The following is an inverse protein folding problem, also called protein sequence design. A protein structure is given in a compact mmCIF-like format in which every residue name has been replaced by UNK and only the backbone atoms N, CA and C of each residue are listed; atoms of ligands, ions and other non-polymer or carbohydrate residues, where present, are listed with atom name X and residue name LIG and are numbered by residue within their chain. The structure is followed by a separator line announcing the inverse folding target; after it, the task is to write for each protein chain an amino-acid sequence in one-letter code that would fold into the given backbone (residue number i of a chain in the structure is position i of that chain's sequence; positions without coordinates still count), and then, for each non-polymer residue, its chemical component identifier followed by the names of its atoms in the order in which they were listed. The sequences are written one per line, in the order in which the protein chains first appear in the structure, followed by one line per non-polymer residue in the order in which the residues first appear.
data_IF_536044267335
#
_entry.id   IF_536044267335
#
_cell.length_a   1.000
_cell.length_b   1.000
_cell.length_c   1.000
_cell.angle_alpha   90.00
_cell.angle_beta   90.00
_cell.angle_gamma   90.00
#
_symmetry.space_group_name_H-M   'P 1'
#
loop_
_entity.id
_entity.type
_entity.pdbx_description
1 polymer ?
#
# COMPACT_ATOMS: atom_id res chain seq x y z
N UNK A 1 -2.61 1.22 6.87
CA UNK A 1 -2.34 0.50 5.69
C UNK A 1 -2.37 -1.11 6.15
N UNK A 2 -3.41 -1.94 6.85
CA UNK A 2 -3.08 -3.55 6.12
C UNK A 2 -4.04 -4.10 5.30
N UNK A 3 -4.34 -4.33 4.33
CA UNK A 3 -5.49 -5.48 3.56
C UNK A 3 -4.60 -5.64 2.48
N UNK A 4 -5.30 -7.32 2.19
CA UNK A 4 -4.47 -7.92 0.97
C UNK A 4 -3.46 -8.98 1.08
N UNK A 5 -3.49 -9.48 2.61
CA UNK A 5 -2.63 -11.51 2.62
C UNK A 5 -4.25 -11.72 3.11
N UNK A 6 -4.42 -12.79 1.08
CA UNK A 6 -5.21 -13.94 1.33
C UNK A 6 -4.86 -14.86 2.41
N UNK A 7 -5.62 -14.62 3.77
CA UNK A 7 -5.83 -15.74 4.36
C UNK A 7 -6.83 -16.59 4.12
N UNK A 8 -6.01 -17.36 2.68
CA UNK A 8 -6.96 -18.54 2.79
C UNK A 8 -6.40 -19.83 3.46
N UNK A 9 -7.44 -19.98 4.77
CA UNK A 9 -7.57 -20.17 5.99
C UNK A 9 -7.27 -22.16 5.76
N UNK A 10 -6.78 -22.90 6.36
CA UNK A 10 -6.45 -23.85 6.55
C UNK A 10 -7.62 -24.97 6.77
N UNK A 11 -8.88 -24.41 6.78
CA UNK A 11 -10.11 -24.92 7.11
C UNK A 11 -10.92 -25.99 5.62
N UNK A 12 -10.09 -25.30 4.35
CA UNK A 12 -10.67 -25.21 3.37
C UNK A 12 -10.11 -25.86 2.49
N UNK A 13 -8.95 -26.61 2.72
CA UNK A 13 -8.50 -27.93 2.62
C UNK A 13 -8.69 -29.21 2.64
N UNK A 14 -9.48 -28.93 4.35
CA UNK A 14 -10.20 -30.88 4.78
C UNK A 14 -11.32 -30.88 4.18
N UNK A 15 -11.96 -30.34 3.58
CA UNK A 15 -13.30 -31.11 2.73
C UNK A 15 -13.23 -31.37 1.24
N UNK A 16 -11.77 -30.89 0.87
CA UNK A 16 -11.48 -31.94 -0.45
C UNK A 16 -10.75 -33.14 -0.10
N UNK A 17 -9.68 -33.32 1.15
CA UNK A 17 -9.49 -34.73 1.50
C UNK A 17 -10.26 -35.97 2.10
N UNK A 18 -11.69 -35.29 1.70
CA UNK A 18 -12.28 -36.40 2.82
C UNK A 18 -12.79 -37.82 1.54
N UNK A 19 -12.40 -37.46 0.65
CA UNK A 19 -13.02 -38.50 -1.09
C UNK A 19 -11.40 -38.95 -1.62
N UNK A 20 -10.87 -39.85 -0.53
CA UNK A 20 -10.17 -40.84 -1.56
C UNK A 20 -8.84 -41.72 -0.30
N UNK A 21 -9.71 -42.76 0.22
CA UNK A 21 -9.03 -43.63 0.99
C UNK A 21 -8.71 -44.79 0.05
N UNK A 22 -6.87 -45.25 0.42
CA UNK A 22 -6.69 -46.28 -0.41
C UNK A 22 -5.53 -46.57 -1.36
N UNK A 23 -4.90 -47.83 -1.44
CA UNK A 23 -3.11 -46.64 -1.68
C UNK A 23 -2.60 -46.91 -2.93
N UNK A 24 -1.21 -46.43 -3.00
CA UNK A 24 -0.64 -46.52 -4.28
C UNK A 24 -0.26 -47.87 -4.44
N UNK A 25 0.35 -47.88 -5.38
CA UNK A 25 2.04 -48.36 -6.15
C UNK A 25 2.70 -47.49 -6.84
N UNK A 26 3.91 -47.32 -6.35
CA UNK A 26 5.21 -46.75 -7.04
C UNK A 26 4.89 -47.13 -8.72
N UNK A 27 4.59 -46.02 -9.34
CA UNK A 27 5.72 -45.93 -10.85
C UNK A 27 6.91 -44.83 -10.67
N UNK A 28 8.10 -45.30 -10.68
CA UNK A 28 9.12 -44.56 -11.51
C UNK A 28 9.20 -44.10 -12.98
N UNK A 29 8.77 -42.47 -12.87
CA UNK A 29 8.76 -42.75 -14.46
C UNK A 29 9.32 -40.85 -14.65
N UNK A 30 10.17 -40.98 -14.97
CA UNK A 30 11.35 -39.46 -15.42
C UNK A 30 10.56 -39.49 -16.03
N UNK A 31 10.24 -37.83 -16.01
CA UNK A 31 10.01 -36.76 -17.55
C UNK A 31 10.93 -35.64 -16.50
N UNK A 32 12.40 -35.69 -17.62
CA UNK A 32 13.47 -34.76 -17.91
C UNK A 32 12.65 -33.68 -18.67
N UNK A 33 12.19 -33.01 -18.39
CA UNK A 33 12.45 -31.65 -19.02
C UNK A 33 11.66 -30.46 -18.52
N UNK A 34 12.55 -29.96 -16.88
CA UNK A 34 11.40 -28.29 -16.49
C UNK A 34 13.35 -27.98 -16.48
N UNK A 35 13.46 -26.81 -17.26
CA UNK A 35 14.49 -25.82 -17.34
C UNK A 35 14.77 -25.84 -15.73
N UNK A 36 16.10 -26.00 -15.61
CA UNK A 36 16.64 -25.83 -14.42
C UNK A 36 17.40 -24.43 -14.67
N UNK A 37 16.11 -23.55 -14.02
CA UNK A 37 16.89 -22.16 -13.68
C UNK A 37 18.02 -22.14 -12.74
N UNK A 38 19.28 -21.78 -13.76
CA UNK A 38 20.72 -21.53 -12.92
C UNK A 38 20.47 -21.30 -11.48
N UNK A 39 20.82 -21.45 -10.75
CA UNK A 39 21.20 -20.66 -9.40
C UNK A 39 21.40 -19.36 -9.52
N UNK A 40 22.46 -18.79 -10.68
CA UNK A 40 22.92 -17.71 -10.85
C UNK A 40 21.62 -16.88 -11.45
N UNK A 41 20.90 -17.37 -12.13
CA UNK A 41 19.44 -16.60 -12.43
C UNK A 41 18.70 -16.20 -11.42
N UNK A 42 18.72 -16.97 -10.36
CA UNK A 42 17.53 -17.19 -9.35
C UNK A 42 18.71 -15.95 -8.22
N UNK A 43 20.35 -15.79 -8.12
CA UNK A 43 20.88 -15.21 -7.86
C UNK A 43 20.95 -13.44 -8.23
N UNK A 44 20.80 -13.06 -9.76
CA UNK A 44 20.07 -11.99 -10.48
C UNK A 44 19.11 -11.47 -10.41
N UNK A 45 18.04 -12.52 -9.94
CA UNK A 45 16.85 -11.72 -9.65
C UNK A 45 16.67 -11.31 -8.34
N UNK A 46 17.06 -11.93 -7.00
CA UNK A 46 17.66 -11.53 -5.98
C UNK A 46 18.33 -10.37 -5.53
N UNK A 47 19.03 -9.94 -6.41
CA UNK A 47 19.92 -9.21 -6.08
C UNK A 47 19.48 -8.34 -4.77
N UNK A 48 18.50 -7.53 -5.49
CA UNK A 48 18.00 -6.79 -4.54
C UNK A 48 18.54 -6.84 -2.90
N UNK A 49 17.75 -7.81 -2.63
CA UNK A 49 17.46 -8.67 -1.27
C UNK A 49 18.98 -8.86 -0.87
N UNK A 50 19.88 -9.60 -1.80
CA UNK A 50 20.91 -9.73 -1.36
C UNK A 50 21.66 -8.59 -0.83
N UNK A 51 21.71 -7.55 -1.44
CA UNK A 51 22.62 -5.97 -1.54
C UNK A 51 21.87 -5.21 -0.07
N UNK A 52 20.65 -5.76 0.30
CA UNK A 52 20.42 -5.03 1.38
C UNK A 52 20.60 -5.85 2.60
N UNK A 53 20.76 -7.38 2.58
CA UNK A 53 21.12 -8.12 3.39
C UNK A 53 22.65 -7.90 3.90
N UNK A 54 23.22 -7.37 2.89
CA UNK A 54 24.94 -7.26 2.98
C UNK A 54 25.08 -5.88 3.74
N UNK A 55 23.92 -4.76 3.17
CA UNK A 55 23.93 -3.73 4.37
C UNK A 55 23.42 -3.51 5.12
N UNK A 56 22.42 -4.74 5.97
CA UNK A 56 21.96 -4.91 7.47
C UNK A 56 23.09 -5.67 7.68
N UNK A 57 24.09 -6.17 7.57
CA UNK A 57 24.56 -7.43 8.08
C UNK A 57 26.05 -5.71 8.32
N UNK A 58 26.56 -5.50 7.49
CA UNK A 58 27.29 -4.30 7.44
C UNK A 58 26.95 -3.43 8.84
N UNK A 59 26.26 -3.18 8.84
CA UNK A 59 25.35 -1.95 10.07
C UNK A 59 25.39 -2.17 11.29
N UNK A 60 25.36 -4.15 11.65
CA UNK A 60 25.51 -4.96 12.38
C UNK A 60 26.91 -4.64 12.67
N UNK A 61 28.16 -4.99 11.80
CA UNK A 61 29.43 -5.15 12.22
C UNK A 61 29.97 -4.02 12.60
N UNK A 62 29.70 -2.42 12.03
CA UNK A 62 29.70 -1.02 12.23
C UNK A 62 29.08 -0.56 13.86
N UNK A 63 28.07 -1.30 14.25
CA UNK A 63 27.82 -1.51 15.74
C UNK A 63 28.24 -1.97 16.99
N UNK A 64 28.51 -3.51 16.08
CA UNK A 64 29.81 -4.12 16.94
C UNK A 64 31.14 -3.74 17.37
N UNK A 65 31.71 -3.39 16.10
CA UNK A 65 33.06 -2.26 16.60
C UNK A 65 32.99 -1.43 16.88
N UNK A 66 31.68 -0.38 17.01
CA UNK A 66 31.57 0.85 17.53
C UNK A 66 31.96 0.36 19.60
N UNK A 67 30.97 -0.66 19.90
CA UNK A 67 30.91 -1.08 20.92
C UNK A 67 32.24 -1.81 21.89
N UNK A 68 33.11 -2.51 20.75
CA UNK A 68 34.57 -2.77 21.24
C UNK A 68 35.32 -1.42 21.22
N UNK A 69 35.34 -0.50 20.39
CA UNK A 69 36.34 0.62 20.60
C UNK A 69 36.01 1.29 21.94
N UNK A 70 34.43 1.52 22.15
CA UNK A 70 34.17 2.31 23.33
C UNK A 70 33.65 1.64 24.82
N UNK A 71 33.94 -0.29 24.70
CA UNK A 71 34.58 -0.56 25.92
C UNK A 71 36.28 -0.55 26.45
N UNK A 72 37.09 0.31 25.13
CA UNK A 72 38.42 0.32 25.54
C UNK A 72 38.16 1.74 26.18
N UNK A 73 37.37 2.68 26.10
CA UNK A 73 37.43 3.98 26.39
C UNK A 73 36.95 3.93 28.00
N UNK A 74 36.29 3.22 28.55
CA UNK A 74 35.62 3.16 29.57
C UNK A 74 34.05 4.33 30.21
N UNK A 75 33.43 4.47 28.65
CA UNK A 75 32.37 5.36 28.72
C UNK A 75 31.22 4.49 28.70
N UNK A 76 30.14 4.51 29.55
CA UNK A 76 28.70 4.28 29.23
C UNK A 76 27.96 2.79 28.21
N UNK A 77 28.91 1.70 28.68
CA UNK A 77 28.72 0.57 27.90
C UNK A 77 27.22 0.62 27.08
N UNK A 78 26.83 0.46 28.17
CA UNK A 78 24.72 -0.43 28.59
C UNK A 78 24.24 0.45 27.45
N UNK A 79 24.14 1.85 26.81
CA UNK A 79 23.39 2.40 26.03
C UNK A 79 23.86 2.18 24.18
N UNK A 80 25.14 0.86 24.32
CA UNK A 80 25.64 0.93 22.74
C UNK A 80 24.79 -0.12 22.60
N UNK A 81 24.37 -0.84 23.34
CA UNK A 81 23.96 -2.14 23.33
C UNK A 81 22.42 -2.33 22.40
N UNK A 82 21.47 -1.28 22.77
CA UNK A 82 20.13 -0.85 22.30
C UNK A 82 20.61 -0.91 20.76
N UNK A 83 21.50 -0.01 19.70
CA UNK A 83 21.47 -0.29 18.36
C UNK A 83 22.44 -1.55 17.91
N UNK A 84 22.99 -2.41 18.71
CA UNK A 84 23.30 -3.62 18.45
C UNK A 84 22.27 -4.84 18.26
N UNK A 85 21.88 -4.72 19.15
CA UNK A 85 20.01 -5.17 19.42
C UNK A 85 19.28 -5.09 18.10
N UNK A 86 18.71 -4.00 18.22
CA UNK A 86 18.18 -2.98 17.02
C UNK A 86 18.64 -3.53 15.65
N UNK A 87 19.55 -3.76 15.09
CA UNK A 87 20.09 -4.32 13.79
C UNK A 87 20.73 -5.50 13.95
N UNK A 88 21.26 -6.42 15.03
CA UNK A 88 20.86 -7.65 14.87
C UNK A 88 19.46 -8.20 14.85
N UNK A 89 18.33 -7.64 15.06
CA UNK A 89 17.01 -8.12 14.51
C UNK A 89 16.89 -7.81 13.48
N UNK A 90 16.97 -6.55 12.90
CA UNK A 90 16.83 -6.32 11.48
C UNK A 90 17.49 -7.11 11.03
N UNK A 91 18.87 -7.45 10.69
CA UNK A 91 19.66 -8.07 10.34
C UNK A 91 19.16 -9.97 9.63
N UNK A 92 18.79 -10.66 10.87
CA UNK A 92 17.89 -11.51 11.27
C UNK A 92 16.33 -11.60 10.22
N UNK A 93 15.97 -10.29 10.14
CA UNK A 93 14.49 -10.39 9.35
C UNK A 93 15.08 -9.90 7.76
N UNK A 94 16.10 -9.42 7.57
CA UNK A 94 16.54 -9.28 6.19
C UNK A 94 17.28 -10.52 5.46
N UNK A 95 17.61 -11.39 6.50
CA UNK A 95 18.48 -12.62 6.43
C UNK A 95 17.06 -13.61 5.75
N UNK A 96 16.05 -13.46 6.60
CA UNK A 96 14.87 -14.48 6.31
C UNK A 96 13.93 -13.52 5.18
N UNK A 97 13.66 -12.59 4.78
CA UNK A 97 13.24 -12.26 4.10
C UNK A 97 13.60 -12.91 2.11
N UNK A 98 14.85 -13.20 2.27
CA UNK A 98 16.67 -13.33 1.49
C UNK A 98 15.82 -14.93 1.11
N UNK A 99 15.95 -15.38 2.15
CA UNK A 99 15.90 -17.06 2.32
C UNK A 99 14.14 -17.19 1.38
N UNK A 100 12.93 -16.45 1.85
CA UNK A 100 11.90 -16.76 1.29
C UNK A 100 12.20 -16.32 -0.03
N UNK A 101 12.83 -15.21 -0.36
CA UNK A 101 12.36 -14.56 -1.95
C UNK A 101 13.61 -16.14 -3.06
N UNK A 102 14.79 -16.08 -2.39
CA UNK A 102 15.29 -17.67 -2.92
C UNK A 102 14.75 -18.57 -3.28
N UNK A 103 13.44 -19.29 -2.11
CA UNK A 103 12.99 -20.46 -2.19
C UNK A 103 11.78 -20.03 -2.84
N UNK A 104 10.99 -19.06 -3.01
CA UNK A 104 9.91 -18.72 -3.99
C UNK A 104 10.68 -18.74 -5.56
N UNK A 105 12.06 -18.45 -6.21
CA UNK A 105 12.68 -18.16 -7.27
C UNK A 105 13.22 -19.10 -7.35
N UNK A 106 13.76 -20.71 -6.60
CA UNK A 106 13.77 -22.19 -6.64
C UNK A 106 12.79 -22.91 -7.39
N UNK A 107 11.65 -22.75 -6.69
CA UNK A 107 10.03 -23.68 -6.61
C UNK A 107 9.27 -22.68 -7.88
N UNK A 108 9.62 -21.70 -8.73
CA UNK A 108 9.15 -20.94 -9.54
C UNK A 108 7.65 -20.70 -9.16
N UNK A 109 7.52 -19.76 -8.34
CA UNK A 109 6.38 -19.45 -7.89
C UNK A 109 6.17 -18.32 -8.65
N UNK A 110 5.20 -17.77 -8.82
CA UNK A 110 4.64 -16.70 -9.48
C UNK A 110 5.03 -15.26 -8.27
N UNK A 111 4.50 -15.53 -7.23
CA UNK A 111 4.53 -14.52 -6.74
C UNK A 111 5.41 -15.31 -4.70
N UNK A 112 5.81 -14.36 -4.02
CA UNK A 112 6.45 -14.68 -2.66
C UNK A 112 5.31 -14.76 -1.93
N UNK A 113 5.89 -15.74 -0.71
CA UNK A 113 4.57 -16.26 0.30
C UNK A 113 3.93 -14.56 1.19
N UNK A 114 3.03 -14.74 1.80
CA UNK A 114 2.20 -13.57 2.73
C UNK A 114 3.75 -13.30 3.48
N UNK A 115 4.17 -13.61 4.09
CA UNK A 115 5.32 -13.43 5.12
C UNK A 115 6.25 -12.68 4.84
N UNK A 116 6.74 -12.64 3.44
CA UNK A 116 7.45 -11.59 2.76
C UNK A 116 6.90 -10.01 3.38
N UNK A 117 5.71 -10.09 2.62
CA UNK A 117 5.47 -8.51 2.96
C UNK A 117 5.31 -8.36 4.18
N UNK A 118 4.92 -9.07 4.75
CA UNK A 118 4.85 -8.66 6.50
C UNK A 118 6.16 -8.33 7.16
N UNK A 119 7.14 -9.37 6.64
CA UNK A 119 8.59 -8.73 7.26
C UNK A 119 8.42 -7.28 6.41
N UNK A 120 8.60 -7.15 5.22
CA UNK A 120 8.95 -5.69 4.20
C UNK A 120 8.37 -4.56 4.94
N UNK A 121 7.07 -4.84 5.53
CA UNK A 121 6.16 -3.52 6.23
C UNK A 121 7.04 -3.46 7.37
N UNK A 122 7.81 -4.42 7.89
CA UNK A 122 7.95 -4.23 9.45
C UNK A 122 9.17 -3.77 8.73
N UNK A 123 10.25 -3.63 8.43
CA UNK A 123 11.48 -3.39 8.42
C UNK A 123 11.75 -1.93 7.85
N UNK A 124 10.94 -1.70 6.95
CA UNK A 124 11.02 -0.40 5.67
C UNK A 124 10.41 1.31 6.58
N UNK A 125 9.49 0.99 7.70
CA UNK A 125 9.71 2.02 8.55
C UNK A 125 10.73 2.58 9.60
N UNK A 126 11.77 1.55 10.28
CA UNK A 126 12.91 1.41 10.68
C UNK A 126 13.62 1.73 9.77
N UNK A 127 14.34 1.63 8.39
CA UNK A 127 14.88 2.45 7.81
C UNK A 127 14.86 3.45 7.55
N UNK A 128 13.77 4.37 7.34
CA UNK A 128 12.94 5.57 7.27
C UNK A 128 13.25 6.44 8.73
N UNK A 129 13.29 5.71 9.43
CA UNK A 129 13.02 6.34 10.63
C UNK A 129 14.30 6.52 11.28
N UNK A 130 15.91 5.14 11.34
CA UNK A 130 16.54 5.72 11.54
C UNK A 130 17.56 6.26 10.89
N UNK A 131 17.48 6.64 9.62
CA UNK A 131 17.76 7.65 8.64
C UNK A 131 17.94 9.29 9.27
N UNK A 132 17.25 9.64 9.59
CA UNK A 132 17.40 11.31 10.69
C UNK A 132 17.75 10.87 11.94
N UNK A 133 17.54 10.04 12.76
CA UNK A 133 18.37 10.12 13.71
C UNK A 133 20.05 9.56 13.98
N UNK A 134 20.17 8.74 12.99
CA UNK A 134 21.38 8.45 12.48
C UNK A 134 22.48 9.68 12.07
N UNK A 135 22.05 10.79 10.90
CA UNK A 135 22.52 12.04 9.97
C UNK A 135 22.24 13.07 11.51
N UNK A 136 21.28 12.97 12.47
CA UNK A 136 21.41 13.69 13.80
C UNK A 136 22.82 13.35 14.73
N UNK A 137 22.87 12.16 15.03
CA UNK A 137 24.33 11.90 15.64
C UNK A 137 25.24 11.59 15.46
N UNK A 138 25.41 11.46 13.20
CA UNK A 138 26.70 11.98 13.23
C UNK A 138 26.71 13.58 13.04
N UNK A 139 25.74 14.33 12.78
CA UNK A 139 26.33 15.56 12.66
C UNK A 139 27.02 15.84 14.06
N UNK A 140 26.45 15.36 15.41
CA UNK A 140 27.02 16.16 16.34
C UNK A 140 28.68 15.77 16.95
N UNK A 141 28.68 14.29 16.36
CA UNK A 141 30.20 14.25 16.31
C UNK A 141 31.22 14.90 15.47
N UNK A 142 30.39 14.92 14.29
CA UNK A 142 31.28 15.74 13.07
C UNK A 142 31.90 16.84 13.32
N UNK A 143 30.99 17.91 14.02
CA UNK A 143 30.77 19.18 14.82
C UNK A 143 31.62 19.26 16.30
N UNK A 144 31.85 18.19 16.86
CA UNK A 144 32.83 17.78 17.98
C UNK A 144 34.32 17.86 16.97
N UNK A 145 34.30 17.12 16.30
CA UNK A 145 35.83 17.05 15.62
C UNK A 145 36.20 18.39 14.86
N UNK A 146 35.27 19.32 14.40
CA UNK A 146 35.75 20.38 14.33
C UNK A 146 35.49 21.77 15.34
N UNK A 147 35.26 21.44 16.23
CA UNK A 147 35.56 22.04 17.33
C UNK A 147 36.46 21.91 18.00
N UNK A 148 37.74 21.11 17.69
CA UNK A 148 39.18 21.27 18.14
C UNK A 148 39.33 20.85 19.34
N UNK A 149 38.61 19.62 19.98
CA UNK A 149 38.76 19.52 20.86
C UNK A 149 39.37 17.71 21.25
N UNK A 150 40.94 17.70 21.29
CA UNK A 150 41.84 16.71 21.51
C UNK A 150 41.52 15.26 22.22
N UNK A 151 40.89 14.55 21.38
CA UNK A 151 41.25 13.03 22.20
C UNK A 151 41.32 12.44 20.68
N UNK A 152 42.42 12.68 19.87
CA UNK A 152 42.53 12.68 18.21
C UNK A 152 42.30 11.32 17.99
N UNK A 153 42.92 10.35 18.38
CA UNK A 153 42.81 8.64 17.81
C UNK A 153 41.78 8.13 17.87
N UNK A 154 40.82 7.55 18.93
CA UNK A 154 39.54 7.41 19.74
C UNK A 154 38.29 7.87 19.04
N UNK A 155 38.45 9.42 18.57
CA UNK A 155 37.42 10.03 17.99
C UNK A 155 37.13 9.76 16.42
N UNK A 156 38.53 9.57 16.05
CA UNK A 156 38.67 9.59 14.35
C UNK A 156 38.40 8.13 14.24
N UNK A 157 38.74 7.21 14.79
CA UNK A 157 37.91 6.31 14.41
C UNK A 157 36.66 6.05 14.70
N UNK A 158 35.62 6.45 15.77
CA UNK A 158 34.74 6.46 15.85
C UNK A 158 33.16 7.44 14.95
N UNK A 159 34.12 8.38 14.34
CA UNK A 159 33.41 9.31 12.81
C UNK A 159 33.81 8.37 11.80
N UNK A 160 34.77 7.58 11.70
CA UNK A 160 34.65 7.03 10.27
C UNK A 160 33.69 5.36 10.10
N UNK A 161 33.46 4.89 11.33
CA UNK A 161 32.35 3.87 11.37
C UNK A 161 31.12 4.54 11.68
N UNK A 162 30.95 6.10 11.92
CA UNK A 162 29.75 6.13 11.74
C UNK A 162 29.50 6.78 10.52
N UNK A 163 30.28 7.23 9.91
CA UNK A 163 30.34 7.52 8.29
C UNK A 163 29.85 6.51 7.62
N UNK A 164 30.40 5.37 7.69
CA UNK A 164 30.55 3.97 7.66
C UNK A 164 29.03 3.54 7.54
N UNK A 165 28.38 3.83 8.59
CA UNK A 165 26.87 3.13 9.04
C UNK A 165 25.91 4.21 8.47
N UNK A 166 26.00 5.80 8.41
CA UNK A 166 25.33 6.35 7.58
C UNK A 166 25.25 5.64 6.06
N UNK A 167 26.16 5.73 5.29
CA UNK A 167 26.42 5.13 3.96
C UNK A 167 26.15 3.79 4.03
N UNK A 168 25.82 3.26 4.72
CA UNK A 168 25.35 1.68 4.29
C UNK A 168 23.87 2.32 4.91
N UNK A 169 23.04 2.69 5.40
CA UNK A 169 21.78 2.97 5.70
C UNK A 169 21.41 3.87 4.59
N UNK A 170 22.29 4.57 3.70
CA UNK A 170 21.77 5.77 2.93
C UNK A 170 21.86 4.55 1.31
N UNK A 171 22.52 3.47 1.51
CA UNK A 171 22.20 2.52 0.24
C UNK A 171 21.18 1.85 0.46
N UNK A 172 20.47 1.77 1.72
CA UNK A 172 19.70 0.58 1.75
C UNK A 172 18.52 1.22 2.05
N UNK A 173 18.21 2.65 1.80
CA UNK A 173 17.15 3.63 1.96
C UNK A 173 16.80 4.03 0.52
N UNK A 174 17.96 4.02 -0.04
CA UNK A 174 17.61 4.21 -1.88
C UNK A 174 17.29 3.13 -2.40
N UNK A 175 17.74 1.74 -2.13
CA UNK A 175 17.37 0.66 -2.90
C UNK A 175 15.97 0.32 -2.35
N UNK A 176 15.60 0.18 -1.02
CA UNK A 176 13.82 0.02 -1.00
C UNK A 176 13.29 0.62 -1.56
N UNK A 177 13.35 2.25 -1.94
CA UNK A 177 12.46 3.69 -2.28
C UNK A 177 12.92 3.22 -3.89
N UNK A 178 14.09 3.11 -4.47
CA UNK A 178 14.12 3.07 -6.08
C UNK A 178 13.37 1.37 -6.74
N UNK A 179 13.74 0.30 -5.99
CA UNK A 179 13.85 -0.83 -6.55
C UNK A 179 11.86 -1.23 -6.38
N UNK A 180 12.18 -2.37 -7.35
CA UNK A 180 10.49 -2.50 -7.88
C UNK A 180 10.06 -3.78 -7.05
N UNK A 181 9.10 -3.96 -6.94
CA UNK A 181 8.54 -5.00 -5.13
C UNK A 181 7.80 -5.96 -6.49
N UNK A 182 8.39 -7.65 -5.51
CA UNK A 182 7.46 -8.33 -5.85
C UNK A 182 5.75 -8.12 -5.72
N UNK A 183 4.78 -8.02 -6.14
CA UNK A 183 3.26 -7.91 -5.45
C UNK A 183 2.63 -9.14 -6.18
N UNK A 184 1.66 -9.36 -5.68
CA UNK A 184 0.38 -10.45 -5.59
C UNK A 184 -0.63 -10.46 -6.20
N UNK A 185 -0.62 -8.68 -6.46
CA UNK A 185 -1.70 -7.97 -7.06
C UNK A 185 -2.10 -8.20 -8.42
N UNK A 186 -0.50 -8.38 -9.35
CA UNK A 186 -0.58 -8.99 -10.90
C UNK A 186 -1.34 -10.21 -10.77
N UNK A 187 -1.98 -10.41 -11.68
CA UNK A 187 -2.15 -11.94 -12.15
C UNK A 187 -1.48 -12.54 -12.53
N UNK A 188 -0.74 -13.49 -12.01
CA UNK A 188 0.07 -14.38 -12.12
C UNK A 188 0.10 -14.73 -13.64
N UNK A 189 1.04 -14.38 -14.89
CA UNK A 189 1.31 -14.59 -16.15
C UNK A 189 0.22 -16.19 -16.49
N UNK A 190 -0.33 -16.16 -16.65
CA UNK A 190 -1.25 -17.27 -17.37
C UNK A 190 -0.83 -18.14 -18.24
N UNK A 191 0.23 -18.54 -18.41
CA UNK A 191 1.09 -19.37 -19.24
C UNK A 191 1.20 -21.20 -18.51
N UNK A 192 -0.36 -21.21 -17.72
CA UNK A 192 -0.62 -22.84 -17.30
C UNK A 192 -2.35 -22.57 -17.25
N UNK A 193 -2.74 -22.36 -17.85
CA UNK A 193 -4.49 -22.27 -18.10
C UNK A 193 -4.71 -23.44 -18.95
N UNK A 194 -4.05 -24.66 -18.61
CA UNK A 194 -4.22 -26.01 -19.47
C UNK A 194 -5.93 -26.80 -19.16
N UNK A 195 -6.59 -26.56 -19.92
CA UNK A 195 -7.67 -27.61 -19.90
C UNK A 195 -8.27 -27.70 -18.39
N UNK A 196 -9.48 -27.50 -18.53
CA UNK A 196 -10.44 -27.95 -18.21
C UNK A 196 -11.79 -27.01 -17.95
N UNK A 197 -13.28 -27.04 -18.37
CA UNK A 197 -14.27 -27.00 -18.56
C UNK A 197 -14.39 -25.13 -18.59
N UNK A 198 -14.41 -25.33 -20.05
CA UNK A 198 -15.18 -23.70 -20.35
C UNK A 198 -16.83 -24.04 -20.95
N UNK A 199 -17.32 -22.53 -19.85
CA UNK A 199 -18.56 -22.18 -20.42
C UNK A 199 -18.72 -22.22 -21.66
N UNK A 200 -19.85 -22.76 -21.93
CA UNK A 200 -20.34 -21.87 -23.61
C UNK A 200 -21.04 -20.40 -23.48
N UNK A 201 -20.20 -19.83 -24.71
CA UNK A 201 -20.29 -18.66 -24.93
C UNK A 201 -19.96 -16.99 -24.45
N UNK A 202 -18.60 -17.19 -23.83
CA UNK A 202 -17.83 -16.01 -23.96
C UNK A 202 -17.27 -15.58 -24.87
N UNK A 203 -17.30 -14.64 -25.25
CA UNK A 203 -16.18 -13.80 -26.26
C UNK A 203 -14.80 -13.91 -26.35
N UNK A 204 -13.74 -13.78 -27.29
CA UNK A 204 -12.78 -13.95 -27.14
C UNK A 204 -12.22 -12.94 -25.34
N UNK A 205 -11.65 -13.25 -24.56
CA UNK A 205 -11.10 -12.59 -23.40
C UNK A 205 -10.38 -11.73 -23.81
N UNK A 206 -10.91 -10.26 -24.41
CA UNK A 206 -9.93 -9.04 -24.98
C UNK A 206 -8.53 -9.03 -23.56
N UNK A 207 -7.47 -9.24 -23.88
CA UNK A 207 -6.56 -9.57 -23.04
C UNK A 207 -5.58 -7.81 -22.90
N UNK A 208 -6.25 -7.14 -21.80
CA UNK A 208 -6.38 -5.75 -21.66
C UNK A 208 -4.59 -5.74 -20.63
N UNK A 209 -3.89 -4.88 -20.87
CA UNK A 209 -2.73 -4.79 -20.37
C UNK A 209 -2.35 -4.33 -18.64
N UNK A 210 -1.76 -5.13 -18.33
CA UNK A 210 -1.77 -5.81 -16.38
C UNK A 210 -1.72 -4.19 -16.07
N UNK A 211 -2.54 -3.85 -14.82
CA UNK A 211 -2.66 -3.06 -14.19
C UNK A 211 -1.03 -1.83 -13.59
N UNK A 212 -1.08 -0.98 -13.92
CA UNK A 212 -0.01 0.25 -14.09
C UNK A 212 0.75 0.38 -12.27
N UNK A 213 -0.34 0.14 -11.11
CA UNK A 213 0.89 0.44 -9.72
C UNK A 213 1.12 -0.60 -9.42
N UNK A 214 0.43 -1.95 -9.50
CA UNK A 214 1.55 -3.17 -8.34
C UNK A 214 3.00 -3.86 -9.53
N UNK A 215 3.76 -3.49 -8.44
CA UNK A 215 5.06 -4.14 -8.37
C UNK A 215 6.30 -2.49 -8.95
N UNK A 216 5.69 -1.82 -8.45
CA UNK A 216 6.51 -0.45 -9.25
C UNK A 216 7.10 -0.20 -7.45
N UNK A 217 8.44 0.89 -8.04
CA UNK A 217 9.44 1.41 -6.64
C UNK A 217 8.36 2.22 -5.94
N UNK A 218 8.41 2.09 -4.89
CA UNK A 218 7.74 3.17 -3.69
C UNK A 218 8.21 4.92 -3.98
N UNK A 219 9.44 5.33 -4.54
CA UNK A 219 9.25 6.51 -5.50
C UNK A 219 8.36 6.64 -6.85
N UNK A 220 8.53 5.53 -7.64
CA UNK A 220 7.46 5.53 -8.66
C UNK A 220 6.32 5.34 -8.53
N UNK A 221 5.76 5.00 -6.65
CA UNK A 221 4.02 5.23 -6.31
C UNK A 221 3.91 6.43 -5.81
N UNK A 222 5.10 6.77 -5.27
CA UNK A 222 5.11 8.31 -4.47
C UNK A 222 4.79 9.92 -6.00
N UNK A 223 5.08 9.45 -6.55
CA UNK A 223 6.19 10.75 -7.84
C UNK A 223 4.69 10.73 -8.53
N UNK A 224 3.75 9.41 -8.75
CA UNK A 224 3.10 8.97 -9.97
C UNK A 224 3.95 8.32 -11.30
N UNK A 225 5.32 8.39 -11.06
CA UNK A 225 6.11 8.27 -12.65
C UNK A 225 5.67 6.88 -13.24
N UNK A 226 4.74 6.24 -12.70
CA UNK A 226 4.25 5.00 -13.32
C UNK A 226 3.09 5.07 -14.12
N UNK A 227 2.45 6.12 -14.60
CA UNK A 227 1.35 6.62 -15.36
C UNK A 227 2.19 7.12 -16.39
N UNK A 228 3.42 7.70 -16.26
CA UNK A 228 4.08 8.54 -17.57
C UNK A 228 4.02 7.61 -18.54
N UNK A 229 4.52 6.50 -18.40
CA UNK A 229 4.51 5.74 -19.54
C UNK A 229 3.22 5.33 -20.63
N UNK A 230 2.26 5.78 -19.73
CA UNK A 230 1.16 5.60 -20.26
C UNK A 230 0.70 6.81 -21.13
N UNK A 231 0.76 7.92 -20.57
CA UNK A 231 0.45 9.53 -20.80
C UNK A 231 1.17 9.90 -22.25
N UNK A 232 2.77 9.09 -22.11
CA UNK A 232 3.59 9.15 -22.99
C UNK A 232 3.17 8.71 -24.27
N UNK A 233 3.10 7.42 -24.53
CA UNK A 233 2.10 6.55 -25.51
C UNK A 233 1.07 7.11 -25.85
N UNK A 234 0.11 7.72 -25.58
CA UNK A 234 -1.16 8.60 -25.85
C UNK A 234 -1.20 9.87 -25.93
N UNK A 235 0.06 10.41 -25.89
CA UNK A 235 0.43 11.77 -26.60
C UNK A 235 -0.07 12.13 -27.67
N UNK A 236 -0.30 11.41 -28.83
CA UNK A 236 -0.35 11.70 -29.97
C UNK A 236 -1.26 10.32 -31.00
N UNK A 237 -1.92 9.87 -29.80
CA UNK A 237 -2.88 8.54 -29.88
C UNK A 237 -3.61 8.60 -29.37
N UNK A 238 -5.04 8.74 -30.35
CA UNK A 238 -6.33 8.73 -29.53
C UNK A 238 -6.36 7.29 -28.27
N UNK A 239 -7.00 7.12 -27.19
CA UNK A 239 -6.90 5.81 -26.60
C UNK A 239 -7.82 5.16 -27.14
N UNK A 240 -7.28 3.85 -27.27
CA UNK A 240 -8.45 2.77 -27.96
C UNK A 240 -8.84 1.58 -26.71
N UNK A 241 -9.96 1.09 -26.21
CA UNK A 241 -10.34 0.34 -25.27
C UNK A 241 -9.48 -0.98 -24.71
N UNK A 242 -8.54 -1.58 -25.92
CA UNK A 242 -7.73 -2.69 -25.74
C UNK A 242 -6.26 -1.90 -25.32
N UNK A 243 -5.95 -0.42 -25.52
CA UNK A 243 -5.02 0.24 -24.67
C UNK A 243 -5.31 0.61 -23.77
N UNK A 244 -6.54 0.14 -22.49
CA UNK A 244 -6.57 0.88 -21.37
C UNK A 244 -6.13 -0.21 -19.99
N UNK A 245 -5.51 0.28 -19.37
CA UNK A 245 -4.75 -0.50 -18.49
C UNK A 245 -5.94 -1.73 -17.82
N UNK A 246 -5.77 -2.71 -17.30
CA UNK A 246 -6.74 -3.18 -16.34
C UNK A 246 -6.44 -2.70 -14.92
N UNK A 247 -7.86 -3.02 -14.03
CA UNK A 247 -8.21 -2.59 -12.80
C UNK A 247 -7.27 -3.06 -11.68
N UNK A 248 -6.62 -3.21 -10.75
CA UNK A 248 -6.00 -3.64 -9.62
C UNK A 248 -6.75 -4.63 -8.98
N UNK A 249 -6.09 -5.93 -9.26
CA UNK A 249 -7.42 -6.71 -8.45
C UNK A 249 -7.91 -7.01 -7.13
N UNK A 250 -7.70 -5.65 -5.94
CA UNK A 250 -8.34 -5.46 -4.64
C UNK A 250 -9.61 -3.99 -5.37
N UNK A 251 -9.12 -3.53 -6.42
CA UNK A 251 -10.24 -2.62 -6.79
C UNK A 251 -11.68 -2.88 -7.28
N UNK A 252 -11.12 -4.26 -7.90
CA UNK A 252 -12.26 -4.62 -8.49
C UNK A 252 -13.23 -5.15 -7.39
N UNK A 253 -14.92 -5.15 -8.58
CA UNK A 253 -16.01 -5.10 -7.71
C UNK A 253 -15.88 -6.12 -6.72
N UNK A 254 -16.09 -7.13 -6.94
CA UNK A 254 -16.14 -8.59 -6.79
C UNK A 254 -15.08 -8.64 -5.14
N UNK A 255 -13.73 -8.16 -5.65
CA UNK A 255 -12.68 -8.12 -4.65
C UNK A 255 -13.40 -7.54 -3.07
N UNK A 256 -13.84 -6.68 -3.49
CA UNK A 256 -14.41 -5.10 -2.67
C UNK A 256 -16.01 -5.70 -1.85
N UNK A 257 -16.71 -6.74 -2.76
CA UNK A 257 -17.83 -7.12 -2.32
C UNK A 257 -17.70 -8.49 -0.90
N UNK A 258 -16.63 -9.17 -1.26
CA UNK A 258 -16.19 -10.18 -0.80
C UNK A 258 -15.43 -9.61 0.77
N UNK A 259 -14.84 -8.42 0.84
CA UNK A 259 -14.36 -8.20 2.31
C UNK A 259 -15.25 -7.67 2.65
N UNK A 260 -16.11 -6.76 2.32
CA UNK A 260 -17.27 -6.18 2.85
C UNK A 260 -17.93 -7.32 3.62
N UNK A 261 -18.67 -8.33 3.04
CA UNK A 261 -19.17 -9.63 3.34
C UNK A 261 -18.27 -9.93 4.50
N UNK A 262 -16.88 -10.61 4.60
CA UNK A 262 -16.66 -11.01 5.59
C UNK A 262 -16.74 -10.42 6.78
N UNK A 263 -16.31 -8.93 6.75
CA UNK A 263 -16.75 -7.85 7.50
C UNK A 263 -18.20 -8.10 8.14
N UNK A 264 -18.89 -8.15 7.52
CA UNK A 264 -20.35 -8.32 8.17
C UNK A 264 -20.74 -9.58 8.64
N UNK A 265 -19.96 -10.60 7.97
CA UNK A 265 -20.04 -11.60 8.68
C UNK A 265 -19.55 -11.51 10.06
N UNK A 266 -18.63 -11.26 10.45
CA UNK A 266 -17.58 -11.17 11.52
C UNK A 266 -18.43 -10.06 12.59
N UNK A 267 -19.62 -9.37 12.41
CA UNK A 267 -20.55 -8.29 12.77
C UNK A 267 -21.94 -9.41 13.48
N UNK A 268 -22.27 -10.23 12.52
CA UNK A 268 -23.02 -11.05 12.58
C UNK A 268 -22.66 -12.26 13.65
N UNK A 269 -21.88 -12.08 13.82
CA UNK A 269 -20.93 -13.57 14.78
C UNK A 269 -20.64 -12.79 16.34
N UNK A 270 -20.63 -11.59 15.89
CA UNK A 270 -20.50 -10.33 17.50
C UNK A 270 -21.82 -10.11 17.69
N UNK A 271 -22.94 -10.47 17.36
CA UNK A 271 -24.58 -9.99 17.40
C UNK A 271 -24.77 -8.27 17.15
N UNK A 272 -23.72 -7.63 16.54
CA UNK A 272 -23.82 -6.60 16.57
C UNK A 272 -24.56 -6.16 14.79
N UNK A 273 -25.61 -5.63 15.23
CA UNK A 273 -26.29 -4.74 13.57
C UNK A 273 -25.91 -3.46 13.88
N UNK A 274 -25.11 -3.28 13.14
CA UNK A 274 -24.39 -1.75 12.95
C UNK A 274 -25.29 -1.16 11.52
N UNK A 275 -25.81 0.41 12.02
CA UNK A 275 -25.65 1.07 10.79
C UNK A 275 -24.66 1.01 9.44
N UNK A 276 -26.06 1.03 8.26
CA UNK A 276 -25.15 1.38 7.29
C UNK A 276 -23.79 1.86 7.04
N UNK A 277 -24.33 3.27 7.67
CA UNK A 277 -22.79 4.32 7.16
C UNK A 277 -22.12 3.86 8.43
N UNK A 278 -22.38 3.36 10.20
CA UNK A 278 -21.43 2.61 10.85
C UNK A 278 -20.23 1.31 10.03
N UNK A 279 -20.73 0.86 9.15
CA UNK A 279 -20.34 -0.70 8.81
C UNK A 279 -19.25 0.38 7.64
N UNK A 280 -19.89 0.97 6.87
CA UNK A 280 -19.13 1.49 5.56
C UNK A 280 -18.04 2.46 6.10
N UNK A 281 -18.15 3.42 7.55
CA UNK A 281 -17.05 3.90 7.60
C UNK A 281 -15.82 2.94 8.62
N UNK A 282 -16.78 1.77 9.31
CA UNK A 282 -15.77 0.81 9.42
C UNK A 282 -14.83 0.15 8.32
N UNK A 283 -15.43 -0.37 7.76
CA UNK A 283 -14.62 -0.69 6.15
C UNK A 283 -13.87 -0.23 5.40
N UNK A 284 -14.07 1.45 5.37
CA UNK A 284 -13.28 2.17 4.73
C UNK A 284 -11.94 2.92 5.86
N UNK A 285 -12.21 2.49 6.93
CA UNK A 285 -11.70 3.31 8.61
C UNK A 285 -9.92 3.04 7.78
N UNK A 286 -9.53 2.50 7.29
CA UNK A 286 -7.77 2.53 7.03
C UNK A 286 -7.32 3.26 5.83
N UNK A 287 -8.43 3.57 5.16
CA UNK A 287 -8.16 4.58 4.03
C UNK A 287 -8.02 5.67 4.67
N UNK A 288 -9.54 5.94 5.11
CA UNK A 288 -10.02 7.48 6.03
C UNK A 288 -8.69 8.11 6.63
N UNK A 289 -8.43 7.09 7.57
CA UNK A 289 -7.21 7.51 8.98
C UNK A 289 -6.00 7.81 8.07
N UNK A 290 -5.87 6.92 6.59
CA UNK A 290 -4.65 7.24 5.76
C UNK A 290 -4.33 8.55 5.78
N UNK A 291 -6.07 9.00 5.13
CA UNK A 291 -6.22 10.28 4.09
C UNK A 291 -5.85 11.40 5.24
N UNK A 292 -6.72 11.68 6.46
CA UNK A 292 -6.74 12.30 7.55
C UNK A 292 -5.27 12.88 7.73
N UNK A 293 -4.30 11.60 7.95
CA UNK A 293 -2.82 11.81 8.58
C UNK A 293 -1.89 12.87 7.55
N UNK A 294 -2.38 12.59 6.10
CA UNK A 294 -1.53 13.35 5.01
C UNK A 294 -2.24 14.75 5.27
N UNK A 295 -3.07 14.65 5.25
CA UNK A 295 -4.08 16.12 5.13
C UNK A 295 -4.01 16.98 6.42
N UNK A 296 -3.51 15.87 7.67
CA UNK A 296 -2.97 17.35 9.00
C UNK A 296 -1.72 17.19 9.47
N UNK A 297 -1.12 16.58 8.52
CA UNK A 297 0.58 17.09 8.07
C UNK A 297 0.82 18.44 6.62
N UNK A 298 -0.18 18.10 5.97
CA UNK A 298 -0.19 19.39 4.74
C UNK A 298 -0.73 20.70 5.82
N UNK A 299 -2.05 20.69 6.09
CA UNK A 299 -2.45 21.86 7.08
C UNK A 299 -1.42 22.58 8.29
N UNK A 300 -1.05 21.53 9.62
CA UNK A 300 0.57 21.56 9.83
C UNK A 300 1.62 21.65 9.43
N UNK A 301 2.09 21.63 7.81
CA UNK A 301 3.17 22.04 7.75
C UNK A 301 3.07 23.60 6.89
N UNK A 302 1.71 23.58 6.21
CA UNK A 302 1.50 24.58 5.41
C UNK A 302 2.12 26.21 6.58
N UNK A 303 2.54 25.91 7.78
CA UNK A 303 2.67 27.23 8.43
C UNK A 303 4.45 27.70 8.40
N UNK A 304 5.15 26.42 7.58
CA UNK A 304 6.83 25.82 7.91
C UNK A 304 7.13 26.98 6.75
N UNK A 305 6.57 27.13 5.53
CA UNK A 305 7.48 28.21 4.37
C UNK A 305 7.38 29.83 4.71
N UNK A 306 6.22 29.78 5.05
CA UNK A 306 6.05 31.47 5.74
C UNK A 306 7.34 31.53 7.02
N UNK A 307 7.58 30.54 7.94
CA UNK A 307 8.71 30.63 8.62
C UNK A 307 9.98 30.51 8.02
N UNK A 308 10.18 29.83 7.11
CA UNK A 308 11.60 30.15 6.45
C UNK A 308 11.86 30.99 6.29
N UNK A 309 10.80 32.10 4.95
CA UNK A 309 10.46 33.04 4.52
C UNK A 309 11.05 34.57 5.33
N UNK A 310 10.50 34.07 6.71
CA UNK A 310 10.38 35.26 8.19
C UNK A 310 12.22 34.99 8.15
N UNK A 311 13.19 34.11 8.33
CA UNK A 311 13.97 33.46 8.66
C UNK A 311 15.38 34.32 7.53
N UNK A 312 14.47 33.94 6.38
CA UNK A 312 15.77 34.72 5.00
C UNK A 312 15.80 35.85 4.96
N UNK A 313 14.56 36.91 5.09
CA UNK A 313 14.46 37.91 5.54
C UNK A 313 15.21 39.11 6.42
N UNK A 314 15.05 37.63 7.65
CA UNK A 314 15.94 38.34 8.98
C UNK A 314 17.25 38.12 8.60
N UNK A 315 17.76 37.31 8.11
CA UNK A 315 19.28 37.05 7.60
C UNK A 315 19.68 38.22 6.64
N UNK A 316 19.05 38.62 5.73
CA UNK A 316 19.33 39.78 4.41
C UNK A 316 19.54 41.01 5.38
N UNK A 317 18.56 41.13 6.53
CA UNK A 317 18.49 42.64 7.49
C UNK A 317 19.73 42.29 7.90
N UNK A 318 20.06 41.70 8.65
CA UNK A 318 21.55 41.02 9.37
C UNK A 318 22.77 41.20 8.74
N UNK A 319 22.56 40.93 7.50
CA UNK A 319 24.18 41.10 7.07
C UNK A 319 24.37 42.41 6.91
N UNK A 320 23.35 43.81 6.96
CA UNK A 320 23.83 45.21 7.02
C UNK A 320 24.44 45.46 8.75
N UNK A 321 24.18 44.69 9.18
CA UNK A 321 24.29 44.75 11.05
C UNK A 321 25.77 44.28 11.37
N UNK A 322 25.82 44.59 12.34
CA UNK A 322 27.33 44.47 13.10
C UNK A 322 28.12 43.07 13.49
N UNK A 323 27.07 42.03 13.07
CA UNK A 323 27.22 40.71 13.67
C UNK A 323 27.24 40.12 12.57
N UNK A 324 27.73 39.71 11.16
CA UNK A 324 27.39 38.92 9.62
C UNK A 324 26.93 37.68 10.27
N UNK A 325 25.70 36.95 10.01
CA UNK A 325 25.91 35.65 10.31
C UNK A 325 26.31 35.18 9.06
N UNK A 326 27.15 33.35 9.07
CA UNK A 326 27.78 33.17 8.22
C UNK A 326 26.88 32.86 7.02
N UNK A 327 27.22 33.04 5.76
CA UNK A 327 26.29 32.64 4.38
C UNK A 327 25.46 30.98 4.34
N UNK A 328 26.50 30.10 5.24
CA UNK A 328 26.18 28.77 5.45
C UNK A 328 24.40 28.30 5.65
N UNK A 329 24.36 29.15 6.73
CA UNK A 329 22.74 29.26 7.89
C UNK A 329 21.48 30.07 6.36
N UNK A 330 22.01 30.58 5.56
CA UNK A 330 21.01 31.16 4.34
C UNK A 330 20.82 30.62 3.34
N UNK A 331 21.68 29.45 3.11
CA UNK A 331 21.80 28.31 2.26
C UNK A 331 20.79 27.19 2.94
N UNK A 332 20.87 27.29 4.13
CA UNK A 332 19.96 26.32 5.11
C UNK A 332 18.70 26.74 5.22
N UNK A 333 18.46 27.89 5.24
CA UNK A 333 16.91 27.98 5.21
C UNK A 333 16.20 27.75 3.99
N UNK A 334 16.95 28.38 2.95
CA UNK A 334 16.67 28.03 1.47
C UNK A 334 16.27 26.65 1.33
N UNK A 335 17.19 25.69 1.43
CA UNK A 335 17.18 23.98 1.70
C UNK A 335 15.83 23.76 2.25
N UNK A 336 15.65 24.57 3.49
CA UNK A 336 15.17 24.00 4.65
C UNK A 336 13.36 24.02 3.93
N UNK A 337 12.83 25.41 3.72
CA UNK A 337 12.32 25.98 2.51
C UNK A 337 11.84 24.60 1.54
N UNK A 338 12.82 24.52 0.29
CA UNK A 338 12.65 23.94 -0.49
C UNK A 338 11.83 22.14 -0.13
N UNK A 339 12.83 21.48 1.11
CA UNK A 339 12.23 20.33 1.37
C UNK A 339 11.15 20.67 1.66
N UNK A 340 10.77 21.30 2.32
CA UNK A 340 9.83 21.41 2.88
C UNK A 340 8.24 21.70 2.21
N UNK A 341 8.12 22.54 1.03
CA UNK A 341 7.57 22.55 0.07
C UNK A 341 7.53 21.38 -0.77
N UNK A 342 8.28 20.21 -1.04
CA UNK A 342 8.16 19.44 -1.29
C UNK A 342 7.56 18.28 -0.65
N UNK A 343 7.95 18.15 0.43
CA UNK A 343 7.21 17.50 1.08
C UNK A 343 5.32 17.32 1.46
N UNK A 344 5.47 18.60 1.50
CA UNK A 344 3.88 19.48 1.33
C UNK A 344 3.17 18.90 -0.07
N UNK A 345 4.00 19.21 -0.69
CA UNK A 345 3.29 18.85 -2.39
C UNK A 345 3.15 17.31 -2.18
N UNK A 346 3.67 16.45 -2.05
CA UNK A 346 3.70 14.94 -1.76
C UNK A 346 2.50 14.91 -0.90
N UNK A 347 2.82 15.55 0.32
CA UNK A 347 1.51 14.77 1.17
C UNK A 347 -0.19 15.23 0.91
N UNK A 348 -0.33 16.36 0.08
CA UNK A 348 -1.50 17.00 -0.52
C UNK A 348 -1.43 15.70 -1.87
N UNK A 349 -0.84 15.28 -2.55
CA UNK A 349 -0.64 14.84 -3.90
C UNK A 349 -1.63 13.69 -3.44
N UNK A 350 -0.65 12.77 -2.00
CA UNK A 350 -1.03 11.29 -1.53
C UNK A 350 -2.26 11.53 -1.04
N UNK A 351 -2.90 12.43 0.21
CA UNK A 351 -4.36 12.74 0.68
C UNK A 351 -5.33 12.98 -0.69
N UNK A 352 -5.03 13.74 -1.87
CA UNK A 352 -6.36 13.15 -2.77
C UNK A 352 -6.23 12.19 -3.67
N UNK A 353 -5.23 11.59 -3.64
CA UNK A 353 -5.32 10.16 -4.33
C UNK A 353 -6.27 9.32 -3.38
N UNK A 354 -5.65 9.12 -2.44
CA UNK A 354 -6.45 8.46 -1.23
C UNK A 354 -7.95 8.88 -1.27
N UNK A 355 -8.39 9.79 -1.00
CA UNK A 355 -9.85 9.67 -1.12
C UNK A 355 -10.17 9.70 -2.58
N UNK A 356 -10.12 9.92 -3.79
CA UNK A 356 -10.48 9.58 -4.94
C UNK A 356 -10.32 7.94 -4.72
N UNK A 357 -9.83 7.15 -4.59
CA UNK A 357 -9.51 5.71 -4.67
C UNK A 357 -11.01 4.97 -3.88
N UNK A 358 -11.46 6.08 -2.59
CA UNK A 358 -12.19 5.77 -1.55
C UNK A 358 -12.90 5.72 -2.50
N UNK A 359 -13.41 6.95 -2.69
CA UNK A 359 -14.89 7.44 -3.64
C UNK A 359 -15.13 6.32 -4.81
N UNK A 360 -14.32 5.72 -5.53
CA UNK A 360 -14.26 4.88 -6.30
C UNK A 360 -15.02 3.22 -6.02
N UNK A 361 -13.93 3.11 -4.68
CA UNK A 361 -14.28 2.03 -4.01
C UNK A 361 -16.18 2.19 -3.30
N UNK A 362 -16.31 3.41 -2.45
CA UNK A 362 -17.48 3.45 -2.01
C UNK A 362 -18.69 3.02 -3.35
N UNK A 363 -18.36 3.96 -4.00
CA UNK A 363 -19.11 3.93 -5.54
C UNK A 363 -19.61 2.81 -6.14
N UNK A 364 -18.64 1.61 -6.30
CA UNK A 364 -18.53 0.55 -6.78
C UNK A 364 -19.07 -0.78 -6.00
N UNK A 365 -18.81 -0.55 -4.36
CA UNK A 365 -19.57 -1.31 -3.52
C UNK A 365 -20.79 -1.17 -3.57
N UNK A 366 -21.36 0.12 -3.52
CA UNK A 366 -22.54 0.34 -3.13
C UNK A 366 -23.39 -0.03 -4.29
N UNK A 367 -23.28 0.38 -5.70
CA UNK A 367 -24.24 0.09 -6.81
C UNK A 367 -23.74 -1.60 -6.98
N UNK A 368 -23.38 -2.19 -6.42
CA UNK A 368 -23.22 -3.55 -6.41
C UNK A 368 -23.95 -4.31 -5.40
N UNK A 369 -24.23 -3.40 -4.28
CA UNK A 369 -25.01 -3.82 -2.86
C UNK A 369 -26.67 -3.74 -3.02
N UNK A 370 -26.64 -2.27 -4.11
CA UNK A 370 -28.29 -2.54 -4.32
C UNK A 370 -28.82 -3.01 -5.62
N UNK A 371 -27.91 -3.35 -6.43
CA UNK A 371 -28.17 -4.51 -7.51
C UNK A 371 -28.39 -5.65 -6.83
N UNK A 372 -27.53 -6.45 -6.66
CA UNK A 372 -27.31 -7.55 -5.70
C UNK A 372 -28.92 -7.33 -4.85
N UNK A 373 -29.57 -6.57 -4.22
CA UNK A 373 -31.12 -6.30 -2.93
C UNK A 373 -31.84 -6.23 -4.16
N UNK A 374 -31.64 -5.17 -5.14
CA UNK A 374 -32.77 -5.01 -6.20
C UNK A 374 -32.98 -6.42 -7.16
N UNK A 375 -32.22 -7.42 -7.48
CA UNK A 375 -32.11 -8.76 -7.93
C UNK A 375 -32.92 -9.59 -6.62
N UNK A 376 -32.72 -9.94 -5.87
CA UNK A 376 -33.30 -10.64 -4.75
C UNK A 376 -34.45 -10.19 -4.22
N UNK A 377 -34.59 -8.72 -4.34
CA UNK A 377 -36.29 -8.41 -4.29
C UNK A 377 -37.42 -8.87 -5.37
N UNK A 378 -36.95 -8.75 -7.09
CA UNK A 378 -37.51 -8.97 -8.16
C UNK A 378 -37.93 -10.26 -7.69
N UNK A 379 -37.06 -11.61 -7.62
CA UNK A 379 -37.26 -12.62 -7.28
C UNK A 379 -38.16 -13.30 -5.97
N UNK A 380 -38.50 -12.34 -4.98
CA UNK A 380 -39.18 -12.69 -3.90
C UNK A 380 -40.71 -12.13 -4.55
N UNK A 381 -40.45 -10.84 -4.73
CA UNK A 381 -42.11 -10.38 -5.09
C UNK A 381 -42.44 -11.17 -6.70
N UNK A 382 -41.73 -11.31 -7.55
CA UNK A 382 -42.37 -12.15 -8.70
C UNK A 382 -43.42 -13.08 -8.20
N UNK A 383 -43.00 -13.68 -7.34
CA UNK A 383 -44.15 -15.27 -6.50
C UNK A 383 -44.84 -14.03 -5.92
N UNK A 384 -45.34 -12.95 -5.57
CA UNK A 384 -46.43 -12.69 -4.71
C UNK A 384 -47.59 -11.85 -5.87
N UNK A 385 -47.02 -11.99 -7.05
CA UNK A 385 -47.77 -11.20 -8.14
C UNK A 385 -48.47 -12.14 -8.95
N UNK A 386 -48.69 -13.99 -8.76
CA UNK A 386 -48.80 -14.72 -9.52
C UNK A 386 -50.05 -14.82 -8.90
N UNK A 387 -50.90 -13.97 -8.34
CA UNK A 387 -51.89 -15.00 -7.09
C UNK A 387 -53.23 -13.63 -7.17
N UNK A 388 -53.24 -12.88 -7.74
CA UNK A 388 -54.39 -11.80 -7.68
C UNK A 388 -55.08 -11.43 -9.42
N UNK A 389 -55.88 -12.74 -9.70
CA UNK A 389 -56.02 -11.88 -11.10
C UNK A 389 -57.70 -12.96 -11.17
N UNK A 390 -58.44 -12.27 -10.44
CA UNK A 390 -60.02 -12.49 -10.86
C UNK A 390 -61.10 -11.95 -9.93
N UNK A 391 -61.73 -11.05 -11.26
CA UNK A 391 -62.72 -10.14 -10.62
C UNK A 391 -63.12 -9.04 -10.32
N UNK A 392 -63.64 -7.80 -11.03
CA UNK A 392 -64.76 -7.66 -11.89
C UNK A 392 -64.39 -6.15 -11.88
N UNK A 393 -65.07 -5.32 -12.85
CA UNK A 393 -65.47 -3.61 -13.30
C UNK A 393 -66.86 -3.48 -12.23
N UNK A 394 -66.89 -2.38 -11.38
CA UNK A 394 -67.37 -0.95 -12.61
C UNK A 394 -67.55 0.01 -11.71
N UNK A 395 -67.55 1.37 -12.22
CA UNK A 395 -68.13 2.74 -12.22
C UNK A 395 -67.35 3.46 -11.16
N UNK A 396 -67.56 4.83 -11.51
CA UNK A 396 -67.46 6.27 -11.14
C UNK A 396 -66.48 7.25 -10.75
N UNK A 397 -65.78 7.88 -11.48
CA UNK A 397 -65.55 9.06 -11.84
C UNK A 397 -65.06 10.28 -10.45
N UNK A 398 -63.94 10.73 -10.69
CA UNK A 398 -63.28 12.28 -10.32
C UNK A 398 -63.41 12.19 -9.11
N UNK A 399 -61.63 12.48 -8.25
CA UNK A 399 -61.09 13.55 -8.16
C UNK A 399 -59.48 13.53 -7.76
N UNK A 400 -59.32 14.01 -8.57
CA UNK A 400 -57.48 14.69 -8.45
C UNK A 400 -57.05 15.29 -6.80
N UNK A 401 -55.77 14.93 -6.64
CA UNK A 401 -54.86 15.71 -5.62
C UNK A 401 -54.58 14.43 -3.76
N UNK A 402 -53.39 14.82 -3.75
CA UNK A 402 -52.49 13.66 -3.51
C UNK A 402 -52.02 12.77 -2.10
N UNK A 403 -51.27 11.85 -2.05
CA UNK A 403 -50.76 11.31 -0.75
C UNK A 403 -51.59 10.06 0.08
N UNK A 404 -51.46 9.15 -0.55
CA UNK A 404 -51.15 8.24 0.48
C UNK A 404 -49.41 7.46 0.16
N UNK A 405 -48.37 7.31 0.00
CA UNK A 405 -47.42 6.37 -0.16
C UNK A 405 -47.88 5.35 1.07
N UNK A 406 -47.94 3.85 0.43
CA UNK A 406 -48.50 2.62 0.56
C UNK A 406 -47.38 2.60 1.59
N UNK A 407 -46.92 2.10 2.80
CA UNK A 407 -46.12 1.74 3.23
C UNK A 407 -44.85 0.42 2.97
N UNK A 408 -45.87 -0.08 1.94
CA UNK A 408 -45.09 -1.53 1.20
C UNK A 408 -44.98 -1.50 -0.02
N UNK A 409 -45.11 -0.40 -0.88
CA UNK A 409 -44.83 -0.02 -2.71
C UNK A 409 -43.53 -0.68 -2.19
N UNK A 410 -43.92 -1.65 -3.26
CA UNK A 410 -41.79 -1.81 -3.60
C UNK A 410 -41.29 -0.76 -4.55
N UNK A 411 -40.23 -0.06 -4.38
CA UNK A 411 -39.46 0.79 -4.55
C UNK A 411 -39.05 0.73 -6.64
N UNK A 412 -39.92 1.65 -7.41
CA UNK A 412 -40.30 1.76 -8.67
C UNK A 412 -38.85 1.63 -9.38
N UNK A 413 -38.39 0.94 -10.28
CA UNK A 413 -37.15 1.02 -10.73
C UNK A 413 -36.69 2.23 -10.75
N UNK A 414 -37.30 3.18 -11.39
CA UNK A 414 -37.07 4.14 -11.69
C UNK A 414 -36.37 5.13 -10.40
N UNK A 415 -36.78 4.93 -9.31
CA UNK A 415 -36.16 5.43 -7.80
C UNK A 415 -34.95 4.77 -7.65
N UNK A 416 -35.05 3.76 -8.05
CA UNK A 416 -33.78 2.61 -8.18
C UNK A 416 -32.66 3.00 -9.10
N UNK A 417 -33.09 3.64 -9.87
CA UNK A 417 -31.84 4.10 -11.20
C UNK A 417 -31.65 5.66 -10.49
N UNK A 418 -32.87 6.66 -10.44
CA UNK A 418 -32.53 8.24 -9.53
C UNK A 418 -31.55 7.61 -8.29
N UNK A 419 -31.73 6.92 -7.23
CA UNK A 419 -30.61 6.69 -6.51
C UNK A 419 -29.21 6.62 -6.65
N UNK A 420 -29.55 5.01 -7.49
CA UNK A 420 -28.09 4.96 -8.25
C UNK A 420 -27.15 5.82 -9.00
N UNK A 421 -27.86 6.86 -9.27
CA UNK A 421 -27.58 7.98 -10.59
C UNK A 421 -26.88 9.29 -9.45
N UNK A 422 -27.74 9.56 -9.05
CA UNK A 422 -28.13 10.76 -8.19
C UNK A 422 -26.96 10.34 -7.09
N UNK A 423 -27.40 9.86 -6.05
CA UNK A 423 -26.98 9.66 -4.36
C UNK A 423 -25.98 8.80 -4.30
N UNK A 424 -25.62 7.76 -5.22
CA UNK A 424 -24.22 7.32 -5.07
C UNK A 424 -23.26 8.23 -5.61
N UNK A 425 -23.38 9.16 -6.77
CA UNK A 425 -22.13 9.94 -7.10
C UNK A 425 -21.94 10.92 -5.86
N UNK A 426 -22.72 11.65 -5.42
CA UNK A 426 -23.05 12.67 -4.39
C UNK A 426 -22.33 12.38 -3.19
N UNK A 427 -22.54 10.49 -3.13
CA UNK A 427 -22.18 10.19 -1.82
C UNK A 427 -20.70 9.77 -1.91
N UNK A 428 -20.19 9.59 -2.92
CA UNK A 428 -19.07 9.14 -3.76
C UNK A 428 -17.84 10.10 -3.08
N UNK A 429 -18.36 11.73 -4.24
CA UNK A 429 -18.20 12.72 -4.15
C UNK A 429 -17.39 13.37 -2.57
N UNK A 430 -18.54 13.24 -1.48
CA UNK A 430 -18.04 13.62 -0.35
C UNK A 430 -16.80 12.92 0.30
N UNK A 431 -16.94 11.06 0.00
CA UNK A 431 -15.69 10.94 0.15
C UNK A 431 -14.38 11.68 -0.23
N UNK A 432 -14.11 12.12 -1.33
CA UNK A 432 -13.20 13.03 -1.94
C UNK A 432 -12.51 14.41 -0.85
N UNK A 433 -13.74 15.36 -0.33
CA UNK A 433 -13.76 16.19 0.32
C UNK A 433 -13.67 16.23 1.76
N UNK A 434 -13.55 15.10 2.53
CA UNK A 434 -13.68 14.27 3.42
C UNK A 434 -11.44 14.67 4.21
N UNK A 435 -10.76 15.23 3.00
CA UNK A 435 -9.52 15.59 3.63
C UNK A 435 -9.14 16.65 4.37
#
# INVERSE_FOLDING_TARGET
MREGGLGIDKQDRQELHGVNSLPSPLHIHQDCCGETTTYLTALVKSWKDISISACTVGMLVTAAARYFISTDADAGSNWLLIPIILWLSVSVMSIVKLLIQIRTVIRNKPHPHPTYFELEYRTVPIYLVSLPLELLDTRSILLQHFGGQHTVEATYQLMVIRLLTLMFLIIANVLELVTPRPTTLLPGSSKERSSSIAPVDSQPEVQRPAPLEPGRSLLSLAYFIHTDSYIWRHKSVTATEESIPDIRADDKSAAILFRWKKEQNEYEAGNIKPSLLRALTWHSRYILSSQQLFAYFNAAGSLLPPFFLQRIVGFISSKSGENPQPGHVALLYAFGMLSTQVFLAFSLSASLMTGRRLSLRLRALLITLIFTKSLRRTGVNAKLSEGVDTRNDDSSTENKSPSKEDPGGSASTGKITNLVSNDIASLAEIGSHLQ
#
